data_IF_462125447651
#
_entry.id   IF_462125447651
#
_cell.length_a   1.000
_cell.length_b   1.000
_cell.length_c   1.000
_cell.angle_alpha   90.00
_cell.angle_beta   90.00
_cell.angle_gamma   90.00
#
_symmetry.space_group_name_H-M   'P 1'
#
loop_
_entity.id
_entity.type
_entity.pdbx_description
1 polymer ?
#
# COMPACT_ATOMS: atom_id res chain seq x y z
N UNK A 1 26.56 -3.59 10.17
CA UNK A 1 26.59 -2.11 11.32
C UNK A 1 25.57 -1.93 10.51
N UNK A 2 24.41 -1.36 10.93
CA UNK A 2 23.05 -0.29 10.49
C UNK A 2 23.87 1.01 10.67
N UNK A 3 24.30 1.24 9.35
CA UNK A 3 24.82 2.74 9.53
C UNK A 3 23.58 3.61 9.98
N UNK A 4 23.99 4.60 10.67
CA UNK A 4 22.98 5.90 11.37
C UNK A 4 21.93 6.23 9.96
N UNK A 5 22.73 6.41 8.76
CA UNK A 5 21.63 6.74 7.31
C UNK A 5 20.26 6.15 7.41
N UNK A 6 20.98 4.38 7.76
CA UNK A 6 19.72 3.13 7.56
C UNK A 6 18.36 3.88 8.15
N UNK A 7 18.88 3.71 9.67
CA UNK A 7 18.10 4.62 10.71
C UNK A 7 17.44 5.49 10.64
N UNK A 8 17.74 6.82 9.85
CA UNK A 8 17.07 8.16 9.41
C UNK A 8 16.24 7.87 8.53
N UNK A 9 16.08 7.24 7.20
CA UNK A 9 15.82 6.60 6.06
C UNK A 9 14.64 6.01 6.80
N UNK A 10 14.68 4.73 7.66
CA UNK A 10 13.11 4.01 8.29
C UNK A 10 12.49 5.19 8.79
N UNK A 11 13.03 6.30 9.76
CA UNK A 11 12.19 7.31 10.89
C UNK A 11 11.74 8.29 9.80
N UNK A 12 12.59 8.75 8.63
CA UNK A 12 11.57 9.08 7.54
C UNK A 12 10.17 9.08 6.51
N UNK A 13 11.01 7.67 6.85
CA UNK A 13 9.61 6.43 5.61
C UNK A 13 8.49 6.44 6.99
N UNK A 14 8.75 6.41 7.87
CA UNK A 14 7.84 5.70 8.99
C UNK A 14 6.81 7.25 9.02
N UNK A 15 7.61 8.17 8.93
CA UNK A 15 7.08 9.40 9.45
C UNK A 15 6.26 10.01 8.37
N UNK A 16 6.56 9.76 7.02
CA UNK A 16 6.15 10.30 6.06
C UNK A 16 4.66 9.40 5.41
N UNK A 17 4.34 8.04 6.11
CA UNK A 17 3.46 7.01 6.40
C UNK A 17 2.21 7.60 7.02
N UNK A 18 2.65 8.52 7.85
CA UNK A 18 1.05 8.59 9.04
C UNK A 18 0.53 9.90 8.69
N UNK A 19 -0.66 9.95 8.93
CA UNK A 19 -1.46 11.04 8.38
C UNK A 19 -1.04 11.69 9.80
N UNK A 20 -0.36 12.01 10.76
CA UNK A 20 0.02 12.72 11.51
C UNK A 20 0.83 13.89 10.83
N UNK A 21 1.69 13.63 9.33
CA UNK A 21 2.50 14.32 8.90
C UNK A 21 1.51 15.56 8.08
N UNK A 22 0.81 14.77 7.62
CA UNK A 22 -0.19 15.60 7.01
C UNK A 22 -1.15 16.72 7.85
N UNK A 23 -1.37 16.67 9.03
CA UNK A 23 -1.85 17.30 10.34
C UNK A 23 -0.81 18.74 10.49
N UNK A 24 0.56 18.08 10.44
CA UNK A 24 1.66 19.06 10.85
C UNK A 24 1.96 20.05 9.60
N UNK A 25 1.79 19.75 8.65
CA UNK A 25 1.99 20.36 7.13
C UNK A 25 0.56 21.55 7.28
N UNK A 26 -0.48 20.94 7.42
CA UNK A 26 -1.80 21.63 7.10
C UNK A 26 -1.68 22.86 8.40
N UNK A 27 -1.63 22.78 9.86
CA UNK A 27 -1.26 23.48 10.01
C UNK A 27 0.12 24.79 10.12
N UNK A 28 1.09 23.86 9.79
CA UNK A 28 2.30 24.92 9.86
C UNK A 28 1.84 26.22 8.41
N UNK A 29 1.17 25.51 7.55
CA UNK A 29 0.61 26.44 5.95
C UNK A 29 -0.36 27.06 6.61
N UNK A 30 -1.05 26.75 7.65
CA UNK A 30 -2.44 27.90 7.73
C UNK A 30 -1.60 28.74 8.60
N UNK A 31 -0.58 28.63 9.37
CA UNK A 31 -0.05 29.84 10.74
C UNK A 31 0.95 30.36 9.44
N UNK A 32 1.53 30.08 8.64
CA UNK A 32 2.33 30.63 7.39
C UNK A 32 1.53 31.51 7.07
N UNK A 33 0.06 31.06 5.93
CA UNK A 33 -0.93 32.16 6.04
C UNK A 33 -1.64 33.36 6.60
N UNK A 34 -1.94 32.54 7.69
CA UNK A 34 -2.13 33.85 8.84
C UNK A 34 -0.94 34.65 9.63
N UNK A 35 0.18 34.40 9.15
CA UNK A 35 1.31 35.13 9.40
C UNK A 35 1.47 36.54 8.50
N UNK A 36 1.27 36.05 6.94
CA UNK A 36 1.67 36.58 5.87
C UNK A 36 0.10 37.06 5.66
N UNK A 37 -1.07 37.35 6.16
CA UNK A 37 -2.07 37.77 5.67
C UNK A 37 -2.02 39.25 6.69
N UNK A 38 -1.30 39.35 7.11
CA UNK A 38 -1.13 40.76 8.19
C UNK A 38 -1.84 40.76 9.41
N UNK A 39 -2.78 39.38 9.86
CA UNK A 39 -3.11 39.10 11.59
C UNK A 39 -2.13 39.78 11.78
N UNK A 40 -0.58 39.69 12.26
CA UNK A 40 0.03 40.14 13.03
C UNK A 40 0.60 41.31 13.39
N UNK A 41 0.43 42.31 12.27
CA UNK A 41 0.66 43.57 11.39
C UNK A 41 1.50 43.18 10.38
N UNK A 42 1.50 44.75 9.75
CA UNK A 42 2.33 45.19 8.48
C UNK A 42 3.67 44.97 8.72
N UNK A 43 4.55 44.95 9.96
CA UNK A 43 6.15 44.37 9.88
C UNK A 43 6.28 42.59 9.53
N UNK A 44 5.06 41.86 9.31
CA UNK A 44 4.99 40.59 9.48
C UNK A 44 4.95 39.56 8.29
N UNK A 45 4.35 41.01 7.09
CA UNK A 45 4.49 40.48 5.98
C UNK A 45 6.02 40.22 5.20
N UNK A 46 6.45 39.11 4.76
CA UNK A 46 7.68 39.09 4.43
C UNK A 46 7.44 38.05 3.22
N UNK A 47 6.34 37.52 2.85
CA UNK A 47 5.82 36.70 1.79
C UNK A 47 4.33 37.24 1.29
N UNK A 48 4.32 38.19 0.33
CA UNK A 48 2.96 38.54 -0.04
C UNK A 48 2.35 37.64 -0.85
N UNK A 49 1.23 37.58 -0.80
CA UNK A 49 0.41 37.17 -2.41
C UNK A 49 0.97 37.27 -3.48
N UNK A 50 1.54 36.05 -4.43
CA UNK A 50 1.25 34.79 -4.41
C UNK A 50 2.07 33.65 -3.54
N UNK A 51 2.85 33.93 -2.21
CA UNK A 51 3.75 33.11 -1.60
C UNK A 51 4.32 32.37 -2.23
N UNK A 52 5.48 33.26 -2.96
CA UNK A 52 6.41 32.68 -3.70
C UNK A 52 8.04 32.12 -3.00
N UNK A 53 7.55 32.81 -1.68
CA UNK A 53 8.95 31.45 -0.67
C UNK A 53 8.19 30.33 0.08
N UNK A 54 6.83 30.39 0.23
CA UNK A 54 6.88 28.94 0.33
C UNK A 54 6.38 28.13 -0.50
N UNK A 55 6.00 29.02 -1.80
CA UNK A 55 5.83 27.62 -2.87
C UNK A 55 7.28 26.90 -3.15
N UNK A 56 8.67 28.30 -3.22
CA UNK A 56 9.54 27.46 -3.45
C UNK A 56 10.19 26.36 -2.24
N UNK A 57 10.24 26.59 -1.04
CA UNK A 57 10.42 25.51 0.05
C UNK A 57 9.51 24.08 -0.09
N UNK A 58 8.13 24.74 -0.33
CA UNK A 58 7.25 23.59 -0.04
C UNK A 58 7.85 22.38 -1.82
N UNK A 59 7.92 23.26 -2.99
CA UNK A 59 8.33 22.27 -3.84
C UNK A 59 9.84 21.70 -3.66
N UNK A 60 10.97 22.06 -3.34
CA UNK A 60 11.96 21.49 -2.65
C UNK A 60 11.55 20.34 -1.91
N UNK A 61 10.84 20.87 -0.96
CA UNK A 61 10.66 19.09 0.22
C UNK A 61 9.51 18.31 -0.33
N UNK A 62 8.61 18.43 -1.74
CA UNK A 62 7.87 17.61 -2.24
C UNK A 62 8.92 16.66 -2.77
N UNK A 63 10.04 17.24 -3.58
CA UNK A 63 10.97 16.40 -4.19
C UNK A 63 11.91 15.46 -3.78
N UNK A 64 12.42 16.02 -2.06
CA UNK A 64 13.24 15.21 -1.23
C UNK A 64 11.80 13.99 -1.00
N UNK A 65 10.60 14.29 -0.58
CA UNK A 65 9.65 13.37 0.12
C UNK A 65 9.25 12.17 -0.99
N UNK A 66 9.30 12.99 -2.21
CA UNK A 66 9.12 11.79 -3.50
C UNK A 66 9.90 11.18 -3.55
N UNK A 67 11.35 11.68 -3.39
CA UNK A 67 12.48 10.81 -3.91
C UNK A 67 12.95 9.22 -2.11
N UNK A 68 12.70 9.93 -1.43
CA UNK A 68 12.72 9.33 -0.54
C UNK A 68 11.07 7.92 0.00
N UNK A 69 9.95 8.15 -0.48
CA UNK A 69 9.15 7.21 -0.57
C UNK A 69 9.17 6.71 -1.92
N UNK A 70 10.38 6.85 -2.91
CA UNK A 70 11.08 5.86 -3.51
C UNK A 70 11.89 4.94 -3.31
N UNK A 71 12.73 5.79 -2.73
CA UNK A 71 14.05 4.67 -2.36
C UNK A 71 13.35 3.58 -1.47
N UNK A 72 12.42 3.95 -0.49
CA UNK A 72 11.34 3.19 0.67
C UNK A 72 10.75 2.02 -0.31
N UNK A 73 10.12 2.29 -1.13
CA UNK A 73 9.06 1.36 -2.26
C UNK A 73 9.98 0.24 -3.19
N UNK A 74 11.20 0.68 -3.38
CA UNK A 74 12.05 0.26 -3.98
C UNK A 74 12.71 -1.20 -2.99
N UNK A 75 12.87 -0.76 -1.80
CA UNK A 75 12.96 -1.81 -0.59
C UNK A 75 12.06 -2.33 -0.13
N UNK A 76 11.00 -1.78 -0.44
CA UNK A 76 9.52 -2.71 0.01
C UNK A 76 9.03 -4.05 -1.04
N UNK A 77 9.63 -3.51 -2.59
CA UNK A 77 9.01 -4.22 -3.33
C UNK A 77 10.91 -5.36 -3.47
N UNK A 78 12.10 -5.21 -3.49
CA UNK A 78 13.05 -6.13 -2.66
C UNK A 78 12.16 -7.25 -1.42
N UNK A 79 12.00 -6.46 -0.40
CA UNK A 79 11.61 -7.58 0.12
C UNK A 79 10.57 -8.60 -0.33
N UNK A 80 9.56 -7.52 -0.69
CA UNK A 80 8.14 -8.70 -1.29
C UNK A 80 8.59 -9.99 -2.40
N UNK A 81 9.81 -9.38 -3.35
CA UNK A 81 10.29 -10.33 -3.82
C UNK A 81 10.93 -11.77 -3.41
N UNK A 82 11.35 -11.13 -2.21
CA UNK A 82 12.11 -12.40 -1.04
C UNK A 82 11.19 -13.07 -0.43
N UNK A 83 9.93 -12.32 -0.14
CA UNK A 83 8.61 -13.30 0.39
C UNK A 83 8.56 -13.94 -0.57
N UNK A 84 7.80 -13.47 -1.75
CA UNK A 84 7.37 -14.42 -3.08
C UNK A 84 8.16 -15.43 -3.02
N UNK A 85 9.41 -15.64 -2.81
CA UNK A 85 10.01 -16.62 -3.37
C UNK A 85 10.01 -17.90 -2.42
N UNK A 86 10.41 -17.34 -0.89
CA UNK A 86 10.04 -18.11 0.27
C UNK A 86 9.26 -18.96 0.34
N UNK A 87 7.52 -18.45 -0.08
CA UNK A 87 6.21 -18.30 0.33
C UNK A 87 6.02 -19.56 -1.44
N UNK A 88 7.19 -19.33 -2.39
CA UNK A 88 6.57 -20.03 -3.51
C UNK A 88 7.51 -21.91 -3.28
N UNK A 89 8.88 -21.31 -2.63
CA UNK A 89 9.13 -22.75 -2.06
C UNK A 89 7.97 -23.39 -0.91
N UNK A 90 7.53 -22.84 -0.02
CA UNK A 90 6.77 -23.47 1.16
C UNK A 90 5.62 -24.17 0.74
N UNK A 91 5.34 -23.72 -0.87
CA UNK A 91 4.27 -23.49 -1.33
C UNK A 91 4.46 -25.40 -1.64
N UNK A 92 5.60 -24.91 -2.91
CA UNK A 92 6.28 -26.62 -3.19
C UNK A 92 5.94 -27.82 -2.40
N UNK A 93 7.19 -27.07 -1.44
CA UNK A 93 7.62 -28.11 -0.36
C UNK A 93 5.74 -28.78 0.27
N UNK A 94 5.26 -27.83 0.80
CA UNK A 94 3.56 -28.90 1.02
C UNK A 94 3.03 -29.25 0.12
N UNK A 95 3.13 -28.83 -1.14
CA UNK A 95 2.75 -29.59 -2.56
C UNK A 95 2.98 -31.13 -2.29
N UNK A 96 4.33 -31.29 -2.30
CA UNK A 96 5.18 -32.49 -2.53
C UNK A 96 4.37 -33.10 -1.44
N UNK A 97 4.45 -32.87 -0.25
CA UNK A 97 4.38 -33.45 1.77
C UNK A 97 2.93 -33.60 1.11
N UNK A 98 1.98 -33.40 0.67
CA UNK A 98 0.88 -33.41 0.55
C UNK A 98 0.18 -34.94 -0.65
N UNK A 99 1.00 -34.87 -1.65
CA UNK A 99 1.26 -35.87 -2.53
C UNK A 99 1.91 -37.12 -1.83
N UNK A 100 3.16 -36.92 -1.42
CA UNK A 100 3.72 -38.41 -1.08
C UNK A 100 2.48 -38.71 0.44
N UNK A 101 2.34 -38.12 1.08
CA UNK A 101 0.88 -38.48 2.15
C UNK A 101 0.17 -39.55 1.55
N UNK A 102 -0.62 -38.55 0.69
CA UNK A 102 -1.65 -39.25 -0.43
C UNK A 102 -1.54 -40.27 -0.48
N UNK A 103 -0.31 -40.82 -1.42
CA UNK A 103 0.25 -41.85 -1.57
C UNK A 103 0.07 -43.13 -1.05
N UNK A 104 1.22 -42.06 0.26
CA UNK A 104 1.34 -43.51 1.17
C UNK A 104 -0.15 -43.83 1.72
N UNK A 105 -1.12 -42.97 1.95
CA UNK A 105 -2.87 -43.38 2.39
C UNK A 105 -3.56 -44.36 1.09
N UNK A 106 -2.46 -44.43 0.00
CA UNK A 106 -3.31 -45.28 -1.39
C UNK A 106 -4.42 -44.23 -1.83
N UNK A 107 -4.46 -43.13 -1.71
CA UNK A 107 -5.25 -42.05 -2.51
C UNK A 107 -4.90 -41.71 -3.92
N UNK A 108 -5.32 -41.92 -4.75
CA UNK A 108 -5.38 -41.23 -5.98
C UNK A 108 -5.48 -40.05 -6.38
N UNK A 109 -4.08 -39.28 -6.67
CA UNK A 109 -3.98 -37.94 -7.23
C UNK A 109 -5.09 -37.57 -8.55
N UNK A 110 -5.29 -38.23 -9.73
CA UNK A 110 -6.10 -37.90 -10.70
C UNK A 110 -7.66 -37.67 -10.03
N UNK A 111 -8.00 -39.08 -9.35
CA UNK A 111 -9.42 -38.89 -8.65
C UNK A 111 -9.50 -37.38 -7.34
N UNK A 112 -8.61 -37.11 -6.99
CA UNK A 112 -8.15 -35.77 -5.77
C UNK A 112 -8.76 -34.28 -6.82
N UNK A 113 -7.91 -34.28 -7.55
CA UNK A 113 -7.86 -33.31 -9.14
C UNK A 113 -9.04 -33.02 -9.61
N UNK A 114 -10.10 -34.21 -10.47
CA UNK A 114 -11.14 -34.36 -10.66
C UNK A 114 -12.10 -33.73 -9.11
N UNK A 115 -12.25 -34.23 -8.21
CA UNK A 115 -13.14 -33.95 -7.37
C UNK A 115 -12.66 -32.12 -7.21
N UNK A 116 -11.46 -31.67 -6.97
CA UNK A 116 -11.34 -30.64 -6.93
C UNK A 116 -12.20 -29.59 -8.08
N UNK A 117 -12.08 -30.12 -9.46
CA UNK A 117 -11.92 -29.43 -10.64
C UNK A 117 -13.61 -29.57 -10.72
N UNK A 118 -14.57 -30.58 -10.34
CA UNK A 118 -16.02 -30.63 -10.15
C UNK A 118 -16.38 -29.32 -9.03
N UNK A 119 -15.72 -29.29 -8.03
CA UNK A 119 -16.08 -28.49 -6.89
C UNK A 119 -16.00 -26.90 -7.55
N UNK A 120 -14.82 -26.63 -7.67
CA UNK A 120 -14.38 -25.53 -8.45
C UNK A 120 -15.44 -24.70 -9.38
N UNK A 121 -15.71 -26.12 -10.21
CA UNK A 121 -16.82 -25.45 -11.44
C UNK A 121 -18.18 -25.20 -11.18
N UNK A 122 -18.85 -26.63 -9.83
CA UNK A 122 -19.98 -26.05 -9.16
C UNK A 122 -19.97 -24.87 -8.16
N UNK A 123 -18.80 -24.17 -7.60
CA UNK A 123 -18.78 -22.90 -7.20
C UNK A 123 -18.80 -21.56 -7.91
N UNK A 124 -17.94 -22.38 -8.79
CA UNK A 124 -18.14 -20.79 -10.06
C UNK A 124 -19.48 -20.68 -10.51
N UNK A 125 -20.33 -21.85 -10.74
CA UNK A 125 -21.73 -21.53 -11.17
C UNK A 125 -23.02 -21.08 -10.01
N UNK A 126 -22.58 -21.56 -8.91
CA UNK A 126 -23.28 -21.27 -7.92
C UNK A 126 -23.21 -19.04 -7.66
N UNK A 127 -21.54 -18.87 -7.96
CA UNK A 127 -21.25 -17.67 -8.30
C UNK A 127 -21.98 -16.68 -9.12
N UNK A 128 -22.04 -17.61 -10.50
CA UNK A 128 -22.94 -16.89 -11.70
C UNK A 128 -24.33 -17.01 -11.32
N UNK A 129 -24.33 -17.39 -11.20
CA UNK A 129 -26.19 -18.02 -10.54
C UNK A 129 -26.80 -16.78 -9.21
N UNK A 130 -25.78 -16.41 -8.86
CA UNK A 130 -26.15 -15.29 -7.36
C UNK A 130 -26.07 -14.64 -8.20
N UNK A 131 -24.81 -14.01 -8.86
CA UNK A 131 -24.88 -12.63 -10.13
C UNK A 131 -25.86 -12.70 -10.78
N UNK A 132 -26.75 -13.67 -11.05
CA UNK A 132 -27.93 -13.18 -12.49
C UNK A 132 -29.19 -13.13 -11.86
N UNK A 133 -29.21 -13.29 -10.59
CA UNK A 133 -30.44 -13.58 -9.90
C UNK A 133 -31.29 -12.14 -8.94
N UNK A 134 -29.90 -11.52 -9.17
CA UNK A 134 -30.35 -9.79 -8.05
C UNK A 134 -30.42 -8.85 -9.88
N UNK A 135 -31.76 -9.13 -10.41
CA UNK A 135 -31.72 -7.88 -11.18
C UNK A 135 -32.19 -6.46 -10.09
N UNK A 136 -31.30 -5.38 -10.70
CA UNK A 136 -31.40 -4.43 -10.15
C UNK A 136 -33.04 -3.71 -10.49
N UNK A 137 -33.97 -3.98 -9.93
CA UNK A 137 -35.43 -3.11 -10.02
C UNK A 137 -35.21 -1.97 -10.28
N UNK A 138 -35.47 -1.27 -11.44
CA UNK A 138 -35.30 0.30 -12.23
C UNK A 138 -36.14 0.75 -11.24
N UNK A 139 -37.17 0.83 -10.77
CA UNK A 139 -38.45 1.05 -10.11
C UNK A 139 -38.40 1.08 -8.57
N UNK A 140 -36.91 0.98 -8.06
CA UNK A 140 -36.90 1.07 -6.25
C UNK A 140 -36.30 2.53 -6.01
N UNK A 141 -36.65 3.27 -6.78
CA UNK A 141 -36.02 4.78 -6.77
C UNK A 141 -37.32 6.03 -6.99
#
# INVERSE_FOLDING_TARGET
MRTSQDRFADAITALAGTMGFVYVHAVWFAVWIALNLGLLGRSAVFDPYPFGLLTTIVSLEAIFLSTFVMVSQNRQAARENLRADLDFETNLRAEIWAVHTGKALGLNPEEIERHVQETIRQSRRAMDSEAEVQPVDPEAL
#
